data_IF_116030461909
#
_entry.id   IF_116030461909
#
_cell.length_a   1.000
_cell.length_b   1.000
_cell.length_c   1.000
_cell.angle_alpha   90.00
_cell.angle_beta   90.00
_cell.angle_gamma   90.00
#
_symmetry.space_group_name_H-M   'P 1'
#
loop_
_entity.id
_entity.type
_entity.pdbx_description
1 polymer ?
#
# COMPACT_ATOMS: atom_id res chain seq x y z
N UNK A 1 -11.40 14.80 10.09
CA UNK A 1 -9.06 14.39 11.02
C UNK A 1 -7.94 14.13 10.06
N UNK A 2 -8.65 12.47 9.96
CA UNK A 2 -7.75 11.02 9.83
C UNK A 2 -7.37 11.18 8.23
N UNK A 3 -8.40 12.08 7.54
CA UNK A 3 -7.92 12.01 5.60
C UNK A 3 -7.35 12.80 5.69
N UNK A 4 -6.97 14.22 6.24
CA UNK A 4 -6.16 15.44 6.30
C UNK A 4 -4.98 14.75 6.49
N UNK A 5 -4.88 13.53 7.64
CA UNK A 5 -3.23 13.13 8.03
C UNK A 5 -2.43 12.46 6.98
N UNK A 6 -3.15 12.24 6.27
CA UNK A 6 -2.50 11.23 4.88
C UNK A 6 -2.13 12.47 3.98
N UNK A 7 -2.57 13.41 3.23
CA UNK A 7 -2.14 14.74 2.84
C UNK A 7 -0.35 15.30 3.45
N UNK A 8 0.15 15.06 4.65
CA UNK A 8 1.18 15.16 5.60
C UNK A 8 2.09 14.04 5.63
N UNK A 9 1.03 12.53 5.67
CA UNK A 9 2.16 11.41 6.33
C UNK A 9 2.66 10.70 4.63
N UNK A 10 1.84 11.23 3.59
CA UNK A 10 2.77 10.90 2.08
C UNK A 10 4.05 11.48 1.95
N UNK A 11 4.09 12.88 1.69
CA UNK A 11 5.29 13.64 1.38
C UNK A 11 6.40 13.59 2.79
N UNK A 12 5.92 13.57 3.53
CA UNK A 12 6.74 12.89 5.28
C UNK A 12 7.12 11.06 5.25
N UNK A 13 6.82 10.35 4.57
CA UNK A 13 7.60 9.17 4.27
C UNK A 13 7.89 9.39 2.83
N UNK A 14 7.82 9.80 1.90
CA UNK A 14 8.65 10.15 0.60
C UNK A 14 9.92 10.69 0.95
N UNK A 15 10.11 11.67 2.03
CA UNK A 15 11.41 12.53 2.50
C UNK A 15 11.85 11.73 3.55
N UNK A 16 11.42 10.94 4.16
CA UNK A 16 12.03 9.70 5.22
C UNK A 16 12.80 8.71 4.17
N UNK A 17 11.88 8.13 3.63
CA UNK A 17 12.40 7.18 2.98
C UNK A 17 13.79 7.15 2.13
N UNK A 18 13.64 8.67 0.97
CA UNK A 18 14.99 8.90 -0.17
C UNK A 18 15.49 10.18 0.57
N UNK A 19 15.50 10.87 1.95
CA UNK A 19 16.16 12.11 2.03
C UNK A 19 16.94 12.05 3.47
N UNK A 20 16.61 10.76 4.16
CA UNK A 20 17.05 10.28 5.61
C UNK A 20 17.76 9.38 5.59
N UNK A 21 19.14 9.19 6.59
CA UNK A 21 19.82 8.15 7.09
C UNK A 21 19.19 6.63 7.70
N UNK A 22 18.03 6.91 8.47
CA UNK A 22 17.23 5.98 8.84
C UNK A 22 16.37 5.15 7.62
N UNK A 23 16.08 6.13 6.42
CA UNK A 23 15.06 5.47 5.34
C UNK A 23 16.26 4.65 4.44
N UNK A 24 17.72 4.95 4.51
CA UNK A 24 18.42 4.59 3.02
C UNK A 24 18.63 2.91 4.14
N UNK A 25 19.01 3.15 5.25
CA UNK A 25 19.00 2.05 6.12
C UNK A 25 18.17 1.06 5.89
N UNK A 26 16.75 1.44 5.73
CA UNK A 26 15.62 0.55 5.49
C UNK A 26 15.58 -0.30 4.26
N UNK A 27 16.15 0.34 3.04
CA UNK A 27 16.37 0.17 1.74
C UNK A 27 17.47 -0.66 1.71
N UNK A 28 18.50 -0.60 2.22
CA UNK A 28 19.63 -1.17 2.02
C UNK A 28 19.52 -2.90 2.41
N UNK A 29 18.96 -2.81 3.84
CA UNK A 29 18.14 -4.18 4.48
C UNK A 29 17.12 -4.60 3.30
N UNK A 30 16.06 -3.87 2.90
CA UNK A 30 15.21 -4.82 1.73
C UNK A 30 16.74 -5.15 0.41
N UNK A 31 17.26 -4.53 0.35
CA UNK A 31 18.24 -5.55 -0.67
C UNK A 31 19.07 -6.18 -0.49
N UNK A 32 19.52 -5.99 0.79
CA UNK A 32 20.47 -6.94 0.92
C UNK A 32 21.10 -6.95 2.68
N UNK A 33 20.67 -7.85 3.27
CA UNK A 33 20.58 -7.80 5.02
C UNK A 33 21.58 -8.31 5.69
N UNK A 34 22.54 -8.60 4.75
CA UNK A 34 24.11 -9.04 5.26
C UNK A 34 25.04 -8.14 5.01
N UNK A 35 25.26 -7.61 3.80
CA UNK A 35 25.90 -6.37 3.74
C UNK A 35 25.07 -5.07 4.63
N UNK A 36 24.09 -5.00 5.30
CA UNK A 36 23.68 -4.26 6.17
C UNK A 36 23.79 -4.29 7.54
N UNK A 37 24.15 -6.16 7.89
CA UNK A 37 24.92 -6.37 9.25
C UNK A 37 26.62 -6.07 9.01
N UNK A 38 27.38 -6.39 8.44
CA UNK A 38 28.31 -5.67 7.77
C UNK A 38 28.74 -4.65 8.06
N UNK A 39 28.15 -3.56 7.83
CA UNK A 39 28.03 -1.74 8.36
C UNK A 39 27.65 -1.88 9.75
N UNK A 40 27.32 -2.84 10.37
CA UNK A 40 26.98 -2.50 12.33
C UNK A 40 25.88 -2.21 12.27
N UNK A 41 24.58 -2.35 11.36
CA UNK A 41 23.46 -2.03 11.14
C UNK A 41 22.56 -3.57 11.99
N UNK A 42 21.88 -2.85 13.26
CA UNK A 42 20.87 -4.45 13.66
C UNK A 42 19.86 -4.63 12.78
N UNK A 43 19.83 -5.19 11.82
CA UNK A 43 18.84 -5.51 10.96
C UNK A 43 17.50 -6.13 11.61
N UNK A 44 17.27 -6.88 12.59
CA UNK A 44 16.40 -7.90 13.40
C UNK A 44 15.54 -6.67 14.36
N UNK A 45 16.38 -5.83 14.44
CA UNK A 45 15.43 -4.58 15.54
C UNK A 45 14.98 -3.38 14.49
N UNK A 46 15.84 -3.41 13.50
CA UNK A 46 15.15 -2.81 12.18
C UNK A 46 13.83 -3.29 11.68
N UNK A 47 13.63 -4.02 11.27
CA UNK A 47 12.69 -5.02 10.56
C UNK A 47 11.61 -5.11 11.30
N UNK A 48 11.59 -5.34 12.74
CA UNK A 48 10.81 -5.22 13.56
C UNK A 48 9.82 -3.58 14.01
N UNK A 49 10.93 -2.96 14.09
CA UNK A 49 10.65 -1.45 14.57
C UNK A 49 9.54 -0.90 13.19
N UNK A 50 9.83 -0.84 12.10
CA UNK A 50 9.05 -0.80 10.88
C UNK A 50 7.87 -1.76 10.62
N UNK A 51 8.07 -2.66 10.74
CA UNK A 51 6.98 -3.42 11.07
C UNK A 51 6.09 -3.17 11.87
N UNK A 52 5.96 -2.88 12.99
CA UNK A 52 5.38 -2.53 14.17
C UNK A 52 4.79 -0.84 13.66
N UNK A 53 5.24 0.16 12.87
CA UNK A 53 5.34 1.09 12.42
C UNK A 53 4.52 0.84 11.28
N UNK A 54 4.43 0.22 10.35
CA UNK A 54 3.32 -0.36 9.23
C UNK A 54 2.20 -0.49 9.80
N UNK A 55 2.29 -1.75 10.83
CA UNK A 55 1.20 -2.41 11.58
C UNK A 55 0.22 -1.03 12.15
N UNK A 56 0.90 -0.34 12.44
CA UNK A 56 0.26 1.21 13.14
C UNK A 56 -0.16 2.11 12.33
N UNK A 57 0.24 2.19 11.58
CA UNK A 57 -0.50 2.95 9.90
C UNK A 57 -1.53 1.95 9.33
N UNK A 58 -1.60 0.66 9.33
CA UNK A 58 -2.90 0.24 8.33
C UNK A 58 -3.87 0.22 10.08
N UNK A 59 -3.43 0.15 10.98
CA UNK A 59 -4.48 0.17 12.29
C UNK A 59 -5.31 1.26 12.24
N UNK A 60 -4.88 2.93 12.12
CA UNK A 60 -5.20 3.94 11.75
C UNK A 60 -6.18 3.81 10.09
N UNK A 61 -6.10 3.45 9.26
CA UNK A 61 -6.41 2.97 8.48
C UNK A 61 -8.04 2.14 9.01
N UNK A 62 -8.08 1.29 9.47
CA UNK A 62 -8.96 0.33 10.12
C UNK A 62 -10.06 1.51 10.79
N UNK A 63 -8.93 2.12 12.04
CA UNK A 63 -10.18 3.16 12.80
C UNK A 63 -10.84 4.18 11.84
N UNK A 64 -10.64 4.79 10.67
CA UNK A 64 -11.12 5.82 9.74
C UNK A 64 -12.37 4.71 9.17
N UNK A 65 -12.73 3.42 8.59
CA UNK A 65 -13.19 2.89 8.50
C UNK A 65 -15.09 2.84 9.05
N UNK A 66 -14.35 2.59 11.03
CA UNK A 66 -15.30 2.43 12.16
C UNK A 66 -15.89 3.33 12.58
N UNK A 67 -14.94 4.78 12.58
CA UNK A 67 -15.57 6.40 13.09
C UNK A 67 -15.85 6.82 11.68
N UNK A 68 -15.68 6.61 10.79
CA UNK A 68 -15.61 7.67 10.12
C UNK A 68 -17.07 7.21 8.39
N UNK A 69 -16.48 5.53 7.78
CA UNK A 69 -17.30 5.42 6.72
C UNK A 69 -18.64 4.81 7.19
N UNK A 70 -19.05 4.22 8.57
CA UNK A 70 -20.25 4.06 8.85
C UNK A 70 -20.18 4.54 10.81
N UNK A 71 -20.82 5.84 10.85
CA UNK A 71 -20.73 5.40 12.62
C UNK A 71 -21.52 4.68 13.32
N UNK A 72 -20.65 3.27 13.44
CA UNK A 72 -21.39 2.56 14.18
C UNK A 72 -20.63 1.13 13.69
N UNK A 73 -20.87 0.14 14.87
CA UNK A 73 -20.35 -1.37 14.40
C UNK A 73 -21.78 -2.17 13.06
N UNK A 74 -21.18 -2.24 11.88
CA UNK A 74 -21.78 -2.89 11.52
C UNK A 74 -21.32 -4.39 10.89
N UNK A 75 -21.35 -5.52 10.67
CA UNK A 75 -21.03 -6.88 10.10
C UNK A 75 -20.23 -6.37 8.80
N UNK A 76 -19.58 -7.06 8.73
CA UNK A 76 -18.56 -7.04 6.98
C UNK A 76 -18.29 -5.53 6.76
N UNK A 77 -17.77 -4.88 7.43
CA UNK A 77 -17.52 -2.86 7.26
C UNK A 77 -16.32 -3.22 6.04
N UNK A 78 -15.67 -4.09 6.42
CA UNK A 78 -14.41 -4.18 4.98
C UNK A 78 -15.32 -4.68 3.42
N UNK A 79 -16.24 -5.58 3.78
CA UNK A 79 -17.19 -5.90 2.58
C UNK A 79 -16.15 -6.82 1.43
N UNK A 80 -14.98 -7.57 1.59
CA UNK A 80 -13.18 -8.02 1.02
C UNK A 80 -12.80 -6.88 0.61
N UNK A 81 -12.70 -5.51 1.00
CA UNK A 81 -11.75 -4.60 -0.16
C UNK A 81 -10.81 -4.41 0.12
N UNK A 82 -10.44 -5.41 1.54
CA UNK A 82 -8.82 -5.47 1.42
C UNK A 82 -7.85 -5.97 0.39
N UNK A 83 -8.21 -6.73 -0.67
CA UNK A 83 -7.66 -7.05 -1.57
C UNK A 83 -7.32 -6.05 -2.65
N UNK A 84 -7.86 -4.82 -2.65
CA UNK A 84 -7.17 -3.90 -3.29
C UNK A 84 -5.64 -3.03 -2.95
N UNK A 85 -5.44 -3.23 -1.52
CA UNK A 85 -4.60 -2.90 -1.08
C UNK A 85 -3.34 -3.64 -1.64
N UNK A 86 -3.63 -4.78 -1.86
CA UNK A 86 -2.51 -5.88 -2.74
C UNK A 86 -1.89 -4.95 -4.06
N UNK A 87 -3.03 -5.06 -4.69
CA UNK A 87 -3.54 -4.29 -6.38
C UNK A 87 -2.40 -2.80 -6.20
N UNK A 88 -2.88 -1.96 -4.82
CA UNK A 88 -2.23 -0.48 -5.04
C UNK A 88 -0.73 -0.73 -4.53
N UNK A 89 -0.24 -1.69 -4.02
CA UNK A 89 1.25 -1.90 -3.41
C UNK A 89 1.95 -2.70 -4.60
N UNK A 90 1.37 -3.03 -5.52
CA UNK A 90 2.15 -3.42 -6.82
C UNK A 90 2.04 -2.52 -7.41
N UNK A 91 0.98 -1.47 -7.39
CA UNK A 91 1.30 -0.76 -8.59
C UNK A 91 2.44 0.66 -8.18
N UNK A 92 2.53 0.69 -6.62
CA UNK A 92 2.92 1.66 -5.72
C UNK A 92 4.80 0.98 -6.73
N UNK A 93 4.75 -0.18 -6.61
CA UNK A 93 6.42 -0.47 -6.94
C UNK A 93 7.15 0.08 -5.85
N UNK A 94 6.32 -0.52 -4.81
CA UNK A 94 7.41 0.17 -3.68
C UNK A 94 7.93 1.94 -2.58
N UNK A 95 7.06 2.39 -4.18
CA UNK A 95 7.40 3.56 -3.39
C UNK A 95 6.33 4.88 -3.39
N UNK A 96 6.15 5.35 -2.04
CA UNK A 96 5.42 5.90 -1.09
C UNK A 96 4.69 7.17 -2.42
N UNK A 97 5.21 7.63 -3.16
CA UNK A 97 4.67 8.88 -4.16
C UNK A 97 3.99 8.43 -5.40
N UNK A 98 3.96 7.05 -5.96
CA UNK A 98 3.48 6.05 -6.61
C UNK A 98 2.12 5.88 -6.25
N UNK A 99 1.80 5.79 -4.79
CA UNK A 99 1.14 4.90 -4.13
C UNK A 99 -0.01 5.78 -4.24
N UNK A 100 0.00 7.44 -4.04
CA UNK A 100 -1.11 8.12 -4.31
C UNK A 100 -1.57 8.04 -5.17
N UNK A 101 -0.77 8.40 -6.56
CA UNK A 101 -1.56 7.77 -8.30
C UNK A 101 -2.94 6.98 -8.09
N UNK A 102 -2.42 5.44 -7.26
CA UNK A 102 -2.91 4.42 -6.82
C UNK A 102 -4.13 4.59 -5.96
N UNK A 103 -3.75 5.02 -4.86
CA UNK A 103 -5.15 5.49 -4.29
C UNK A 103 -5.79 6.49 -5.00
N UNK A 104 -5.46 7.45 -5.53
CA UNK A 104 -6.59 8.11 -6.38
C UNK A 104 -7.40 7.54 -7.31
N UNK A 105 -7.02 6.58 -8.19
CA UNK A 105 -7.68 5.67 -9.40
C UNK A 105 -8.39 5.05 -8.49
N UNK A 106 -8.37 4.09 -7.27
CA UNK A 106 -9.27 3.23 -6.68
C UNK A 106 -10.44 4.12 -5.85
N UNK A 107 -9.48 5.31 -5.31
CA UNK A 107 -10.67 6.04 -4.52
C UNK A 107 -11.55 6.88 -5.36
N UNK A 108 -11.34 7.08 -7.02
CA UNK A 108 -11.97 7.84 -8.02
C UNK A 108 -13.24 6.22 -8.12
N UNK A 109 -12.79 5.53 -8.57
CA UNK A 109 -13.37 4.24 -9.44
C UNK A 109 -14.48 3.65 -8.03
N UNK A 110 -14.33 4.02 -6.57
CA UNK A 110 -15.14 4.14 -5.60
C UNK A 110 -16.35 5.33 -5.69
N UNK A 111 -15.68 6.55 -5.57
CA UNK A 111 -16.41 7.79 -5.41
C UNK A 111 -17.46 7.62 -6.53
N UNK A 112 -17.36 7.25 -8.35
CA UNK A 112 -18.10 6.99 -9.19
C UNK A 112 -19.03 6.00 -9.40
N UNK A 113 -18.70 4.68 -8.55
CA UNK A 113 -19.63 3.87 -8.09
C UNK A 113 -20.86 4.49 -6.95
N UNK A 114 -20.47 4.91 -6.25
CA UNK A 114 -21.71 5.41 -5.40
C UNK A 114 -22.28 6.90 -5.66
N UNK A 115 -21.73 7.23 -6.64
CA UNK A 115 -22.69 8.63 -7.52
C UNK A 115 -23.47 8.09 -8.51
N UNK A 116 -23.24 6.63 -9.07
CA UNK A 116 -24.06 5.88 -10.02
C UNK A 116 -25.22 5.41 -9.41
N UNK A 117 -24.58 4.56 -8.02
CA UNK A 117 -25.91 3.94 -7.32
C UNK A 117 -26.83 5.02 -6.98
N UNK A 118 -26.09 6.20 -6.27
CA UNK A 118 -27.12 7.53 -5.98
C UNK A 118 -27.59 8.05 -7.06
N UNK A 119 -27.46 8.14 -8.50
CA UNK A 119 -28.33 9.02 -9.50
C UNK A 119 -29.47 7.84 -10.00
N UNK A 120 -29.67 6.55 -9.22
CA UNK A 120 -30.91 6.02 -9.57
C UNK A 120 -31.21 4.95 -11.03
N UNK A 121 -29.54 5.25 -11.25
CA UNK A 121 -29.46 4.33 -13.05
C UNK A 121 -30.20 2.84 -12.91
N UNK A 122 -30.50 2.72 -14.09
CA UNK A 122 -31.81 1.21 -14.17
C UNK A 122 -30.37 0.24 -14.29
N UNK A 123 -28.90 -0.07 -14.07
CA UNK A 123 -27.71 -0.87 -14.11
C UNK A 123 -28.08 -1.58 -12.83
N UNK A 124 -28.29 -2.72 -12.65
CA UNK A 124 -28.27 -3.73 -11.38
C UNK A 124 -27.02 -3.36 -10.53
N UNK A 125 -27.03 -3.17 -9.61
CA UNK A 125 -26.29 -2.90 -8.08
C UNK A 125 -24.42 -3.76 -8.01
N UNK A 126 -25.47 -4.74 -8.54
CA UNK A 126 -23.98 -6.42 -8.76
C UNK A 126 -23.14 -5.85 -9.71
N UNK A 127 -23.37 -5.13 -11.09
CA UNK A 127 -22.33 -4.39 -11.98
C UNK A 127 -21.81 -3.51 -11.48
N UNK A 128 -22.45 -2.67 -10.23
CA UNK A 128 -21.32 -1.46 -9.96
C UNK A 128 -20.66 -1.85 -9.15
N UNK A 129 -20.77 -2.76 -8.01
CA UNK A 129 -19.81 -3.55 -7.42
C UNK A 129 -19.40 -4.14 -7.91
N UNK A 130 -19.01 -4.49 -9.05
CA UNK A 130 -17.73 -5.10 -9.77
C UNK A 130 -16.99 -4.44 -10.11
N UNK A 131 -17.29 -2.94 -9.85
CA UNK A 131 -16.18 -1.93 -10.80
C UNK A 131 -14.78 -2.02 -9.90
N UNK A 132 -14.89 -2.06 -8.45
CA UNK A 132 -13.54 -2.27 -8.00
C UNK A 132 -12.91 -3.36 -8.42
N UNK A 133 -13.20 -4.79 -8.95
CA UNK A 133 -12.39 -5.60 -9.39
C UNK A 133 -12.25 -5.58 -10.95
N UNK A 134 -13.10 -4.97 -11.30
CA UNK A 134 -12.93 -4.10 -12.74
C UNK A 134 -11.42 -3.63 -12.66
N UNK A 135 -11.60 -2.35 -11.91
CA UNK A 135 -10.51 -1.54 -12.23
C UNK A 135 -8.80 -2.21 -11.70
N UNK A 136 -9.13 -3.04 -10.93
CA UNK A 136 -7.73 -4.12 -10.24
C UNK A 136 -7.18 -4.39 -11.43
N UNK A 137 -7.78 -5.51 -11.94
CA UNK A 137 -7.68 -6.23 -12.87
C UNK A 137 -7.33 -5.54 -14.00
N UNK A 138 -7.71 -4.49 -14.56
CA UNK A 138 -7.64 -3.24 -15.72
C UNK A 138 -5.71 -2.88 -15.02
N UNK A 139 -5.68 -2.56 -13.88
CA UNK A 139 -4.52 -1.85 -13.18
C UNK A 139 -3.42 -3.16 -13.24
N UNK A 140 -3.63 -4.00 -13.11
CA UNK A 140 -2.39 -5.80 -13.25
C UNK A 140 -2.32 -6.15 -14.64
N UNK A 141 -3.12 -5.60 -15.72
CA UNK A 141 -2.73 -5.96 -16.75
C UNK A 141 -1.58 -4.72 -17.72
N UNK A 142 -2.22 -3.47 -16.85
CA UNK A 142 -1.88 -2.20 -18.12
C UNK A 142 -0.29 -2.37 -17.01
N UNK A 143 0.11 -2.44 -15.97
CA UNK A 143 1.13 -3.20 -14.82
C UNK A 143 2.17 -3.81 -15.77
N UNK A 144 1.47 -5.40 -15.96
CA UNK A 144 2.49 -6.26 -16.29
C UNK A 144 2.90 -5.72 -17.49
N UNK A 145 1.67 -5.03 -18.62
CA UNK A 145 2.40 -4.47 -19.66
C UNK A 145 3.57 -3.55 -19.79
N UNK A 146 3.85 -2.63 -19.11
CA UNK A 146 4.17 -2.09 -18.35
C UNK A 146 5.58 -2.21 -17.60
N UNK A 147 5.84 -3.05 -16.96
CA UNK A 147 6.74 -3.58 -16.41
C UNK A 147 7.62 -4.51 -17.61
N UNK A 148 6.99 -5.34 -18.45
CA UNK A 148 7.78 -5.76 -19.67
C UNK A 148 8.42 -5.12 -20.20
N UNK A 149 7.89 -3.43 -20.47
CA UNK A 149 8.45 -2.87 -21.00
C UNK A 149 9.63 -1.68 -20.40
N UNK A 150 9.48 -1.47 -18.71
CA UNK A 150 10.18 -1.04 -18.22
C UNK A 150 11.74 -1.46 -17.20
N UNK A 151 11.78 -2.77 -17.35
CA UNK A 151 12.54 -3.53 -16.95
C UNK A 151 13.58 -3.34 -15.64
N UNK A 152 13.04 -2.36 -14.75
CA UNK A 152 14.02 -1.39 -13.69
C UNK A 152 13.03 -1.64 -12.41
N UNK A 153 12.14 -1.97 -11.83
CA UNK A 153 11.87 -1.65 -10.94
C UNK A 153 10.99 -2.91 -10.15
N UNK A 154 11.94 -3.92 -9.27
CA UNK A 154 10.92 -4.91 -8.83
C UNK A 154 11.06 -4.78 -7.53
N UNK A 155 10.38 -5.57 -6.68
CA UNK A 155 10.34 -5.61 -5.28
C UNK A 155 11.50 -6.00 -4.63
N UNK A 156 12.15 -5.78 -3.34
CA UNK A 156 13.18 -5.74 -2.66
C UNK A 156 13.88 -7.29 -2.78
N UNK A 157 15.25 -7.34 -3.35
CA UNK A 157 15.95 -8.54 -3.13
C UNK A 157 15.22 -10.02 -2.17
N UNK A 158 15.69 -9.29 -0.76
CA UNK A 158 15.12 -9.64 0.07
C UNK A 158 14.08 -10.19 0.85
N UNK A 159 12.76 -9.16 0.03
CA UNK A 159 11.82 -9.81 0.39
C UNK A 159 11.33 -11.58 0.49
N UNK A 160 10.48 -11.43 2.12
CA UNK A 160 10.60 -13.00 2.19
C UNK A 160 11.43 -13.95 2.23
N UNK A 161 13.13 -13.44 2.60
CA UNK A 161 13.89 -14.43 2.73
C UNK A 161 14.32 -13.94 4.58
N UNK A 162 13.78 -15.25 5.13
CA UNK A 162 14.99 -15.29 6.31
C UNK A 162 16.14 -14.66 6.74
N UNK A 163 16.74 -13.86 7.62
CA UNK A 163 17.73 -13.44 8.12
C UNK A 163 17.99 -14.49 9.47
N UNK A 164 19.08 -15.11 9.11
CA UNK A 164 19.60 -15.66 10.17
C UNK A 164 21.35 -15.27 10.27
N UNK A 165 21.54 -15.11 11.62
CA UNK A 165 22.88 -14.21 11.58
C UNK A 165 24.15 -15.13 11.60
N UNK A 166 23.64 -16.70 11.92
CA UNK A 166 24.88 -17.66 11.78
C UNK A 166 24.87 -17.92 11.10
N UNK A 167 24.82 -17.77 9.23
CA UNK A 167 25.05 -18.27 8.29
C UNK A 167 26.47 -17.68 8.04
N UNK A 168 27.31 -18.54 8.60
CA UNK A 168 28.22 -18.37 7.69
C UNK A 168 29.34 -19.88 7.89
#
# INVERSE_FOLDING_TARGET
VLTYAVYLLIPLSWFFLYKTRPGLWLRSIGEDPQTADAMGIDVMKTKYFYTILGGALIALGGAHLSLSYTPGWSENITGGRGWIVVALVIFSMWNPARSIWGALLFGGINAVQFRLQASGTNIPAAFLNMLPYLGTVAVLVLMTWWEALSKKVGAPAALSKAYMREDK
#
